data_IF_517139827063
#
_entry.id   IF_517139827063
#
_cell.length_a   1.000
_cell.length_b   1.000
_cell.length_c   1.000
_cell.angle_alpha   90.00
_cell.angle_beta   90.00
_cell.angle_gamma   90.00
#
_symmetry.space_group_name_H-M   'P 1'
#
loop_
_entity.id
_entity.type
_entity.pdbx_description
1 polymer ?
#
# COMPACT_ATOMS: atom_id res chain seq x y z
N UNK A 1 7.47 -5.65 -9.12
CA UNK A 1 6.53 -5.43 -8.43
C UNK A 1 5.26 -4.78 -9.26
N UNK A 2 4.25 -4.89 -9.01
CA UNK A 2 2.87 -4.32 -10.18
C UNK A 2 1.93 -3.98 -8.44
N UNK A 3 1.33 -2.96 -8.37
CA UNK A 3 0.70 -2.00 -7.71
C UNK A 3 -0.68 -1.94 -8.84
N UNK A 4 -1.72 -2.80 -8.73
CA UNK A 4 -3.12 -2.72 -9.43
C UNK A 4 -3.86 -1.21 -9.34
N UNK A 5 -4.51 -1.78 -7.81
CA UNK A 5 -5.72 -0.85 -7.77
C UNK A 5 -6.08 -1.22 -6.14
N UNK A 6 -6.46 -0.44 -4.95
CA UNK A 6 -7.25 -0.76 -3.86
C UNK A 6 -8.33 -0.59 -3.78
N UNK A 7 -9.55 -0.77 -3.05
CA UNK A 7 -10.94 -0.83 -3.00
C UNK A 7 -11.31 -1.22 -1.45
N UNK A 8 -12.59 -0.52 -1.10
CA UNK A 8 -12.94 -0.49 0.11
C UNK A 8 -12.08 0.39 0.96
N UNK A 9 -11.47 1.35 0.61
CA UNK A 9 -10.94 2.18 1.86
C UNK A 9 -11.69 3.35 2.10
N UNK A 10 -11.19 3.62 3.50
CA UNK A 10 -12.40 4.92 4.19
C UNK A 10 -13.95 4.69 3.46
N UNK A 11 -14.43 3.79 4.19
CA UNK A 11 -15.74 2.96 3.89
C UNK A 11 -16.79 4.36 4.31
N UNK A 12 -18.05 4.43 3.25
CA UNK A 12 -19.32 4.90 3.68
C UNK A 12 -19.93 5.41 4.85
N UNK A 13 -19.75 3.99 5.74
CA UNK A 13 -20.39 3.43 6.78
C UNK A 13 -19.83 4.35 7.89
N UNK A 14 -18.68 5.07 7.84
CA UNK A 14 -17.36 5.55 8.98
C UNK A 14 -17.53 7.03 8.08
N UNK A 15 -17.04 6.97 7.34
CA UNK A 15 -17.46 8.22 6.47
C UNK A 15 -17.39 8.91 5.42
N UNK A 16 -19.69 9.19 5.95
CA UNK A 16 -20.79 9.50 4.50
C UNK A 16 -20.32 10.74 4.18
N UNK A 17 -19.40 11.86 4.22
CA UNK A 17 -19.48 12.41 2.98
C UNK A 17 -18.23 12.96 2.39
N UNK A 18 -17.56 11.21 2.56
CA UNK A 18 -16.61 11.13 1.23
C UNK A 18 -16.87 10.72 -0.35
N UNK A 19 -16.73 11.58 -0.88
CA UNK A 19 -17.50 11.49 -2.63
C UNK A 19 -15.61 10.48 -3.09
N UNK A 20 -14.93 12.07 -2.72
CA UNK A 20 -13.63 10.81 -3.68
C UNK A 20 -12.31 11.61 -2.95
N UNK A 21 -11.37 10.94 -2.99
CA UNK A 21 -9.82 11.48 -2.00
C UNK A 21 -8.77 10.91 -2.80
N UNK A 22 -7.74 11.63 -2.67
CA UNK A 22 -6.27 11.10 -3.68
C UNK A 22 -5.37 10.48 -2.66
N UNK A 23 -5.06 9.39 -2.72
CA UNK A 23 -4.13 8.16 -2.52
C UNK A 23 -3.02 7.70 -3.46
N UNK A 24 -2.35 7.59 -2.21
CA UNK A 24 -0.92 6.90 -2.60
C UNK A 24 -0.39 5.50 -2.06
N UNK A 25 0.27 4.85 -2.75
CA UNK A 25 0.89 3.16 -2.22
C UNK A 25 2.92 4.00 -1.47
N UNK A 26 2.86 3.68 -0.13
CA UNK A 26 4.38 3.83 -0.13
C UNK A 26 5.02 2.39 0.50
N UNK A 27 5.73 1.69 -0.23
CA UNK A 27 6.12 0.61 -0.02
C UNK A 27 7.96 0.63 0.16
N UNK A 28 8.13 -0.48 0.60
CA UNK A 28 9.74 -1.06 1.34
C UNK A 28 9.70 -2.49 1.25
N UNK A 29 11.16 -2.85 1.23
CA UNK A 29 11.44 -4.04 0.99
C UNK A 29 12.97 -3.67 2.72
N UNK A 30 13.49 -3.28 2.39
CA UNK A 30 14.82 -2.16 3.21
C UNK A 30 14.14 -0.80 3.47
N UNK A 31 13.37 -0.58 4.74
CA UNK A 31 13.07 0.99 5.19
C UNK A 31 13.96 1.90 4.80
N UNK A 32 14.84 1.70 4.25
CA UNK A 32 15.77 3.14 3.90
C UNK A 32 15.55 3.23 2.42
N UNK A 33 15.09 2.31 1.71
CA UNK A 33 15.05 2.13 0.39
C UNK A 33 13.56 2.43 0.01
N UNK A 34 12.70 3.35 0.09
CA UNK A 34 11.12 3.51 0.08
C UNK A 34 11.18 3.91 -1.63
N UNK A 35 10.04 3.42 -1.85
CA UNK A 35 8.98 3.18 -3.27
C UNK A 35 7.98 3.80 -3.29
N UNK A 36 7.57 4.91 -4.29
CA UNK A 36 5.97 5.44 -3.76
C UNK A 36 5.16 5.36 -5.39
N UNK A 37 3.82 5.03 -5.27
CA UNK A 37 3.11 5.55 -6.48
C UNK A 37 2.88 6.83 -6.72
N UNK A 38 2.76 7.20 -7.82
CA UNK A 38 1.83 8.32 -8.36
C UNK A 38 0.00 8.89 -7.45
N UNK A 39 -0.19 9.74 -6.85
CA UNK A 39 -1.26 10.29 -6.41
C UNK A 39 -2.17 9.30 -7.60
N UNK A 40 -3.60 8.91 -7.17
CA UNK A 40 -4.57 8.79 -7.62
C UNK A 40 -6.24 8.80 -6.85
N UNK A 41 -6.93 9.49 -7.24
CA UNK A 41 -7.63 9.80 -7.06
C UNK A 41 -8.79 8.80 -7.55
N UNK A 42 -10.18 8.35 -6.35
CA UNK A 42 -10.65 8.00 -6.34
C UNK A 42 -12.04 7.33 -5.15
N UNK A 43 -12.95 6.55 -5.63
CA UNK A 43 -14.01 6.05 -4.06
C UNK A 43 -14.97 5.19 -5.07
N UNK A 44 -15.04 3.84 -4.58
CA UNK A 44 -14.49 3.46 -3.56
C UNK A 44 -13.20 2.42 -4.41
N UNK A 45 -12.79 2.50 -5.38
CA UNK A 45 -11.69 1.34 -5.98
C UNK A 45 -10.82 2.85 -6.47
N UNK A 46 -9.52 2.76 -6.44
CA UNK A 46 -8.68 3.45 -7.25
C UNK A 46 -7.71 3.01 -8.20
N UNK A 47 -7.30 3.30 -8.80
CA UNK A 47 -6.09 2.95 -9.62
C UNK A 47 -4.95 2.62 -10.19
N UNK A 48 -3.72 2.64 -9.43
CA UNK A 48 -2.33 2.74 -9.99
C UNK A 48 -1.81 2.38 -11.14
N UNK A 49 -2.05 1.07 -11.12
CA UNK A 49 -1.77 0.56 -12.89
C UNK A 49 0.03 0.60 -12.78
N UNK A 50 0.48 0.58 -11.62
CA UNK A 50 2.31 1.20 -11.85
C UNK A 50 3.48 -0.23 -11.22
N UNK A 51 3.78 -0.50 -12.43
CA UNK A 51 5.02 -1.09 -12.04
C UNK A 51 6.65 -0.72 -11.59
N UNK A 52 7.11 -1.66 -10.51
CA UNK A 52 8.06 -1.00 -10.08
C UNK A 52 8.97 -2.58 -9.85
N UNK A 53 10.89 -1.96 -10.01
CA UNK A 53 11.83 -2.92 -9.65
C UNK A 53 12.42 -2.50 -8.99
N UNK A 54 12.04 -3.42 -7.58
CA UNK A 54 13.15 -3.29 -6.34
C UNK A 54 14.24 -4.10 -6.25
N UNK A 55 15.41 -3.38 -5.83
CA UNK A 55 16.17 -4.15 -6.29
C UNK A 55 16.68 -4.70 -4.49
N UNK A 56 16.85 -6.25 -4.32
CA UNK A 56 16.95 -6.62 -3.09
C UNK A 56 18.72 -6.87 -2.66
N UNK A 57 19.32 -5.99 -3.21
CA UNK A 57 20.85 -5.73 -2.67
C UNK A 57 21.04 -5.63 -1.51
N UNK A 58 21.79 -6.29 -1.05
CA UNK A 58 22.12 -6.16 0.75
C UNK A 58 20.85 -7.18 1.11
N UNK A 59 20.05 -7.26 0.77
CA UNK A 59 18.72 -8.09 1.42
C UNK A 59 19.38 -9.13 1.91
N UNK A 60 20.04 -9.30 3.08
CA UNK A 60 20.23 -10.81 3.82
C UNK A 60 19.13 -11.18 3.75
N UNK A 61 18.30 -12.41 3.20
CA UNK A 61 17.14 -13.12 3.07
C UNK A 61 16.67 -13.37 3.85
N UNK A 62 17.66 -14.01 4.81
CA UNK A 62 17.09 -14.07 6.18
C UNK A 62 16.28 -12.94 7.12
N UNK A 63 16.62 -11.64 6.77
CA UNK A 63 15.85 -10.69 8.15
C UNK A 63 14.82 -9.74 7.07
N UNK A 64 14.94 -9.72 5.68
CA UNK A 64 13.93 -8.55 5.20
C UNK A 64 13.24 -9.61 3.96
N UNK A 65 11.78 -10.42 4.72
CA UNK A 65 10.90 -11.73 3.86
C UNK A 65 9.93 -10.88 3.51
N UNK A 66 9.72 -9.93 3.97
CA UNK A 66 8.36 -9.21 3.49
C UNK A 66 8.39 -7.62 3.10
N UNK A 67 7.85 -6.89 1.68
CA UNK A 67 7.54 -5.67 1.53
C UNK A 67 6.34 -5.48 2.41
N UNK A 68 6.75 -4.69 3.04
CA UNK A 68 5.87 -3.66 3.86
C UNK A 68 5.25 -2.72 2.70
N UNK A 69 3.98 -1.97 3.39
CA UNK A 69 3.14 -1.28 2.47
C UNK A 69 1.89 -0.41 3.31
N UNK A 70 1.97 0.80 2.80
CA UNK A 70 1.42 1.80 3.45
C UNK A 70 0.33 2.56 2.51
N UNK A 71 -1.03 2.39 2.65
CA UNK A 71 -1.51 3.54 1.51
C UNK A 71 -1.87 4.71 2.32
N UNK A 72 -1.43 5.41 1.97
CA UNK A 72 -1.43 7.11 2.21
C UNK A 72 -2.74 7.96 1.52
N UNK A 73 -3.74 8.39 2.18
CA UNK A 73 -4.44 9.83 1.71
C UNK A 73 -3.60 10.53 1.74
N UNK A 74 -3.86 11.72 0.39
CA UNK A 74 -3.21 12.83 0.40
C UNK A 74 -4.06 13.66 0.96
N UNK A 75 -3.68 14.85 2.01
CA UNK A 75 -4.38 15.74 2.59
C UNK A 75 -5.44 15.74 3.02
N UNK A 76 -6.15 16.19 4.23
CA UNK A 76 -7.33 16.03 5.40
C UNK A 76 -7.13 16.86 6.38
N UNK A 77 -6.97 18.21 6.72
CA UNK A 77 -7.22 19.22 7.28
C UNK A 77 -7.32 20.57 6.50
N UNK A 78 -7.91 21.57 7.14
CA UNK A 78 -8.06 22.87 6.92
C UNK A 78 -6.83 23.69 8.02
N UNK A 79 -5.54 23.15 8.00
CA UNK A 79 -4.38 23.96 8.95
C UNK A 79 -3.46 23.56 8.15
N UNK A 80 -2.52 24.49 8.34
CA UNK A 80 -1.17 24.49 7.12
C UNK A 80 -0.29 22.98 6.89
N UNK A 81 -0.23 21.98 7.60
CA UNK A 81 -0.01 20.84 7.22
C UNK A 81 -0.24 20.09 6.43
N UNK A 82 0.36 19.99 4.77
CA UNK A 82 0.17 19.53 3.90
C UNK A 82 0.71 17.40 4.34
N UNK A 83 -0.17 17.30 5.32
CA UNK A 83 -0.51 16.28 6.05
C UNK A 83 -0.50 14.62 4.50
N UNK A 84 -0.07 13.91 5.18
CA UNK A 84 0.04 12.32 5.12
C UNK A 84 -0.72 11.73 6.16
N UNK A 85 -1.88 11.06 5.34
CA UNK A 85 -2.34 10.06 6.59
C UNK A 85 -2.67 8.54 6.12
N UNK A 86 -2.12 7.62 7.33
CA UNK A 86 -1.80 6.05 6.44
C UNK A 86 -3.45 6.00 6.54
N UNK A 87 -3.93 5.24 5.75
CA UNK A 87 -5.30 4.82 5.71
C UNK A 87 -4.86 2.78 6.05
N UNK A 88 -4.08 2.80 5.28
CA UNK A 88 -3.85 1.30 5.87
C UNK A 88 -2.54 0.85 5.59
N UNK A 89 -2.26 -0.69 6.55
CA UNK A 89 -0.77 -1.07 6.46
C UNK A 89 -1.04 -2.82 5.75
N UNK A 90 -0.15 -3.04 5.16
CA UNK A 90 -0.02 -4.37 5.29
C UNK A 90 1.71 -5.00 5.14
N UNK A 91 1.81 -6.11 5.49
CA UNK A 91 3.02 -7.14 5.10
C UNK A 91 2.77 -8.20 3.90
N UNK A 92 3.38 -8.09 3.04
CA UNK A 92 3.66 -9.00 1.70
C UNK A 92 4.44 -9.88 2.05
N UNK A 93 4.80 -11.44 2.07
CA UNK A 93 6.16 -12.45 2.12
C UNK A 93 6.30 -11.89 0.49
N UNK A 94 7.67 -11.95 0.86
CA UNK A 94 8.37 -11.82 -0.79
C UNK A 94 8.01 -13.07 -1.49
N UNK A 95 7.96 -12.98 -3.31
CA UNK A 95 7.83 -14.28 -3.95
C UNK A 95 9.16 -15.59 -3.27
N UNK A 96 8.94 -16.66 -3.34
CA UNK A 96 10.44 -17.59 -3.08
C UNK A 96 11.02 -18.27 -4.47
N UNK A 97 9.97 -18.40 -5.07
CA UNK A 97 10.44 -18.70 -6.96
C UNK A 97 10.32 -18.08 -7.51
N UNK A 98 11.81 -18.14 -8.65
CA UNK A 98 12.21 -17.24 -9.86
C UNK A 98 11.20 -17.29 -10.79
N UNK A 99 10.84 -16.67 -11.55
CA UNK A 99 10.05 -16.11 -12.68
C UNK A 99 8.75 -16.25 -12.38
N UNK A 100 8.38 -16.76 -11.32
CA UNK A 100 6.56 -16.97 -10.85
C UNK A 100 5.77 -15.61 -10.45
N UNK A 101 5.25 -15.31 -11.19
CA UNK A 101 4.15 -14.23 -10.59
C UNK A 101 3.00 -14.79 -9.62
N UNK A 102 3.24 -13.99 -8.19
CA UNK A 102 1.94 -14.10 -7.68
C UNK A 102 1.20 -12.84 -7.79
N UNK A 103 0.22 -13.02 -7.82
CA UNK A 103 -1.40 -12.22 -7.54
C UNK A 103 -1.56 -12.27 -6.23
N UNK A 104 -2.33 -11.05 -5.53
CA UNK A 104 -2.31 -11.18 -3.94
C UNK A 104 -3.47 -9.96 -3.86
N UNK A 105 -4.48 -10.10 -2.85
CA UNK A 105 -5.62 -9.54 -2.81
C UNK A 105 -5.59 -9.48 -0.95
N UNK A 106 -4.81 -8.52 -1.03
CA UNK A 106 -3.85 -7.90 0.61
C UNK A 106 -4.84 -7.64 1.15
N UNK A 107 -5.35 -7.62 2.81
CA UNK A 107 -6.41 -7.29 3.41
C UNK A 107 -5.40 -6.13 4.10
N UNK A 108 -6.30 -4.55 4.40
CA UNK A 108 -5.01 -3.82 4.90
C UNK A 108 -5.58 -3.63 6.66
N UNK A 109 -4.64 -3.11 6.98
CA UNK A 109 -5.40 -2.62 8.71
C UNK A 109 -4.62 -0.96 9.22
N UNK A 110 -5.49 -0.31 9.97
CA UNK A 110 -5.17 0.61 10.63
C UNK A 110 -5.40 0.53 12.01
N UNK A 111 -4.38 1.10 12.66
CA UNK A 111 -4.35 1.72 14.26
C UNK A 111 -5.20 3.25 14.70
N UNK A 112 -6.37 2.74 15.10
CA UNK A 112 -7.35 3.67 15.51
C UNK A 112 -7.43 3.41 17.01
N UNK A 113 -7.27 4.52 17.96
CA UNK A 113 -7.66 4.66 19.45
C UNK A 113 -6.45 2.95 19.77
N UNK A 114 -5.09 3.06 19.36
CA UNK A 114 -4.68 2.14 19.86
C UNK A 114 -5.07 0.74 19.07
N UNK A 115 -6.45 0.42 18.62
CA UNK A 115 -6.77 -1.44 18.44
C UNK A 115 -6.26 -0.98 16.34
N UNK A 116 -5.86 -2.25 16.56
CA UNK A 116 -6.11 -2.94 15.09
C UNK A 116 -7.45 -3.01 14.18
N UNK A 117 -7.74 -2.09 13.20
CA UNK A 117 -8.86 -2.36 12.65
C UNK A 117 -8.61 -2.74 11.12
N UNK A 118 -9.68 -3.68 10.67
CA UNK A 118 -9.10 -4.16 9.07
C UNK A 118 -10.12 -2.69 7.70
N UNK A 119 -9.13 -2.45 6.60
CA UNK A 119 -9.74 -1.42 6.11
C UNK A 119 -9.11 -1.62 4.59
N UNK A 120 -10.56 -2.13 3.76
CA UNK A 120 -10.66 -2.65 2.51
C UNK A 120 -9.18 -3.27 2.15
N UNK A 121 -8.63 -3.33 0.82
CA UNK A 121 -7.75 -4.35 0.26
C UNK A 121 -6.93 -3.88 -0.15
N UNK A 122 -5.68 -4.22 -0.99
CA UNK A 122 -4.80 -3.49 -2.22
C UNK A 122 -4.49 -4.84 -2.80
N UNK A 123 -4.53 -4.74 -4.46
CA UNK A 123 -4.19 -5.94 -5.08
C UNK A 123 -3.34 -5.59 -5.71
N UNK A 124 -1.95 -6.88 -5.67
CA UNK A 124 -1.11 -6.53 -6.30
C UNK A 124 -0.26 -7.76 -6.90
N UNK A 125 0.65 -7.53 -7.75
CA UNK A 125 1.59 -8.51 -8.35
C UNK A 125 3.22 -8.32 -7.51
N UNK A 126 3.38 -9.89 -7.66
CA UNK A 126 4.98 -10.07 -7.49
C UNK A 126 5.71 -11.14 -7.98
N UNK A 127 6.75 -10.99 -8.78
CA UNK A 127 7.97 -11.58 -8.86
C UNK A 127 9.01 -11.38 -8.49
N UNK A 128 9.95 -12.52 -8.37
CA UNK A 128 11.63 -12.64 -8.00
C UNK A 128 11.30 -12.88 -9.67
N UNK A 129 12.98 -11.81 -10.02
CA UNK A 129 13.44 -11.58 -10.86
C UNK A 129 14.92 -11.14 -10.84
N UNK A 130 16.08 -12.59 -11.94
CA UNK A 130 17.71 -12.33 -11.46
C UNK A 130 17.86 -11.36 -12.38
#
# INVERSE_FOLDING_TARGET
>A
MHIHYAEEIDPSSVYSEVHWRNYRVVFWVNPSDQFETGASRGYPIFIWEQLFNIPLINVVISEHKFLSLEVMRIGGNPGPSRGYIVVGRAKVALPKVLGIKECQRVGLVRLVDGQTVGEGHIIISLTLIQ
#
